data_IF_288578843039
#
_entry.id   IF_288578843039
#
_cell.length_a   1.000
_cell.length_b   1.000
_cell.length_c   1.000
_cell.angle_alpha   90.00
_cell.angle_beta   90.00
_cell.angle_gamma   90.00
#
_symmetry.space_group_name_H-M   'P 1'
#
loop_
_entity.id
_entity.type
_entity.pdbx_description
1 polymer ?
#
# COMPACT_ATOMS: atom_id res chain seq x y z
N UNK A 1 -15.77 -17.67 2.28
CA UNK A 1 -15.14 -17.75 3.39
C UNK A 1 -14.34 -19.24 3.36
N UNK A 2 -13.47 -19.40 4.62
CA UNK A 2 -12.41 -20.64 4.78
C UNK A 2 -11.97 -20.09 6.04
N UNK A 3 -11.22 -21.27 6.34
CA UNK A 3 -10.34 -21.20 7.34
C UNK A 3 -9.26 -21.15 7.51
N UNK A 4 -8.42 -20.35 8.62
CA UNK A 4 -7.60 -19.81 8.67
C UNK A 4 -6.74 -20.29 7.73
N UNK A 5 -6.10 -21.63 8.11
CA UNK A 5 -4.63 -22.19 7.05
C UNK A 5 -4.68 -21.91 5.23
N UNK A 6 -6.32 -22.68 5.10
CA UNK A 6 -6.28 -22.60 4.14
C UNK A 6 -6.31 -20.96 3.07
N UNK A 7 -6.97 -20.05 4.17
CA UNK A 7 -6.96 -19.27 3.40
C UNK A 7 -5.37 -18.43 3.36
N UNK A 8 -4.97 -18.50 4.59
CA UNK A 8 -3.05 -17.79 4.47
C UNK A 8 -2.64 -18.44 2.97
N UNK A 9 -2.77 -19.70 2.87
CA UNK A 9 -1.52 -20.96 1.80
C UNK A 9 -2.88 -19.84 0.39
N UNK A 10 -3.99 -19.53 0.34
CA UNK A 10 -4.79 -18.72 -0.67
C UNK A 10 -4.14 -17.40 -1.35
N UNK A 11 -3.96 -16.89 0.43
CA UNK A 11 -3.60 -15.57 -0.09
C UNK A 11 -2.33 -15.06 -0.45
N UNK A 12 -1.60 -16.23 -0.01
CA UNK A 12 0.19 -16.14 -0.37
C UNK A 12 0.44 -17.15 -1.84
N UNK A 13 -0.26 -17.63 -2.36
CA UNK A 13 -0.05 -17.86 -3.59
C UNK A 13 -1.15 -16.90 -4.63
N UNK A 14 -1.84 -16.06 -3.95
CA UNK A 14 -2.26 -15.07 -4.26
C UNK A 14 -1.06 -13.81 -4.81
N UNK A 15 -0.47 -13.44 -3.79
CA UNK A 15 0.61 -12.51 -3.72
C UNK A 15 1.80 -13.26 -5.00
N UNK A 16 2.00 -14.54 -4.72
CA UNK A 16 3.04 -14.70 -6.05
C UNK A 16 2.33 -14.83 -7.57
N UNK A 17 0.75 -14.42 -7.72
CA UNK A 17 0.44 -14.05 -8.89
C UNK A 17 0.51 -12.21 -8.81
N UNK A 18 0.71 -11.95 -8.04
CA UNK A 18 0.73 -10.25 -8.09
C UNK A 18 1.85 -9.77 -8.31
N UNK A 19 3.00 -11.02 -8.27
CA UNK A 19 4.26 -10.29 -8.01
C UNK A 19 5.22 -10.17 -6.86
N UNK A 20 4.74 -9.23 -5.72
CA UNK A 20 5.66 -9.56 -4.50
C UNK A 20 4.59 -9.56 -3.21
N UNK A 21 5.05 -10.28 -2.04
CA UNK A 21 4.30 -10.55 -0.37
C UNK A 21 4.21 -8.57 -0.32
N UNK A 22 5.33 -7.60 -0.49
CA UNK A 22 5.27 -6.19 -0.61
C UNK A 22 4.23 -5.53 -0.96
N UNK A 23 3.55 -6.37 -1.78
CA UNK A 23 1.62 -5.41 -2.38
C UNK A 23 0.72 -5.80 -1.71
N UNK A 24 0.83 -6.94 -0.94
CA UNK A 24 -0.59 -7.15 0.01
C UNK A 24 -0.55 -6.65 1.19
N UNK A 25 -1.88 -6.23 1.39
CA UNK A 25 -2.16 -5.64 2.54
C UNK A 25 -3.69 -6.24 3.30
N UNK A 26 -3.86 -6.32 4.37
CA UNK A 26 -5.16 -6.91 4.59
C UNK A 26 -5.60 -5.96 5.57
N UNK A 27 -6.89 -6.52 6.19
CA UNK A 27 -7.61 -5.95 7.76
C UNK A 27 -8.31 -7.03 8.11
N UNK A 28 -8.29 -7.20 9.50
CA UNK A 28 -9.37 -7.64 10.15
C UNK A 28 -10.45 -6.45 10.81
N UNK A 29 -12.01 -7.07 10.10
CA UNK A 29 -12.98 -6.03 10.73
C UNK A 29 -14.10 -6.41 11.81
N UNK A 30 -13.90 -6.01 12.94
CA UNK A 30 -14.89 -6.18 13.97
C UNK A 30 -16.29 -5.44 13.90
N UNK A 31 -16.97 -5.73 15.05
CA UNK A 31 -18.36 -5.08 14.91
C UNK A 31 -18.20 -3.23 15.34
N UNK A 32 -17.23 -2.79 16.28
CA UNK A 32 -16.16 -1.74 16.72
C UNK A 32 -14.73 -1.32 16.17
N UNK A 33 -14.23 -2.21 16.09
CA UNK A 33 -13.06 -2.24 15.52
C UNK A 33 -12.49 -3.07 14.31
N UNK A 34 -11.74 -2.00 13.99
CA UNK A 34 -10.81 -2.57 13.29
C UNK A 34 -9.10 -2.18 13.07
N UNK A 35 -8.75 -3.64 12.30
CA UNK A 35 -7.35 -3.24 12.38
C UNK A 35 -6.63 -3.44 11.45
N UNK A 36 -5.99 -2.71 10.25
CA UNK A 36 -4.81 -2.38 9.27
C UNK A 36 -3.82 -3.36 9.26
N UNK A 37 -2.94 -4.04 8.24
CA UNK A 37 -1.90 -4.50 8.30
C UNK A 37 -1.75 -4.76 6.95
N UNK A 38 -0.02 -4.58 7.00
CA UNK A 38 0.74 -5.09 5.26
C UNK A 38 0.58 -6.99 5.81
N UNK A 39 -0.23 -7.56 4.95
CA UNK A 39 0.65 -9.38 5.23
C UNK A 39 1.14 -9.74 5.18
N UNK A 40 2.82 -9.30 4.74
CA UNK A 40 4.23 -9.97 5.44
C UNK A 40 4.03 -9.88 6.70
N UNK A 41 5.61 -10.82 6.99
CA UNK A 41 6.18 -10.59 8.58
C UNK A 41 6.95 -9.51 8.52
N UNK A 42 7.85 -9.88 9.25
CA UNK A 42 8.53 -8.39 9.79
C UNK A 42 9.98 -8.57 8.68
N UNK A 43 10.39 -9.75 8.12
CA UNK A 43 11.63 -9.69 7.25
C UNK A 43 12.54 -9.12 7.75
N UNK A 44 13.57 -9.65 9.20
CA UNK A 44 14.47 -9.47 9.79
C UNK A 44 15.89 -9.58 9.21
N UNK A 45 15.92 -10.18 8.33
CA UNK A 45 17.02 -9.91 7.30
C UNK A 45 17.45 -8.88 6.58
N UNK A 46 16.51 -7.95 6.59
CA UNK A 46 15.99 -6.91 5.91
C UNK A 46 16.63 -5.64 6.77
N UNK A 47 16.98 -5.79 8.33
CA UNK A 47 16.27 -4.70 9.16
C UNK A 47 17.82 -3.47 8.88
N UNK A 48 17.20 -2.67 8.68
CA UNK A 48 18.41 -1.03 8.49
C UNK A 48 18.73 -1.46 7.48
N UNK A 49 18.17 -2.29 6.59
CA UNK A 49 18.91 -1.60 4.81
C UNK A 49 18.54 -1.30 4.22
N UNK A 50 16.95 -0.47 4.58
CA UNK A 50 16.24 0.65 3.83
C UNK A 50 15.89 0.35 2.19
N UNK A 51 15.14 -1.32 2.30
CA UNK A 51 15.25 -2.24 0.94
C UNK A 51 13.93 -2.88 0.63
N UNK A 52 13.01 -2.91 2.13
CA UNK A 52 11.50 -3.38 1.65
C UNK A 52 11.12 -2.68 1.00
N UNK A 53 9.84 -2.78 0.39
CA UNK A 53 8.81 -2.44 -0.13
C UNK A 53 7.62 -2.11 0.46
N UNK A 54 7.57 -0.98 0.70
CA UNK A 54 6.37 0.18 1.62
C UNK A 54 5.29 -0.25 1.38
N UNK A 55 4.94 -0.42 -0.02
CA UNK A 55 3.56 -0.43 -0.53
C UNK A 55 2.20 -1.34 0.17
N UNK A 56 2.54 -2.26 0.77
CA UNK A 56 1.68 -3.00 1.65
C UNK A 56 1.64 -1.85 2.35
N UNK A 57 2.27 -1.43 3.67
CA UNK A 57 1.75 -0.61 4.53
C UNK A 57 1.23 0.75 4.38
N UNK A 58 1.32 1.34 2.96
CA UNK A 58 1.42 2.39 2.83
C UNK A 58 -0.57 1.91 2.27
N UNK A 59 -0.76 1.13 1.70
CA UNK A 59 -2.47 0.60 1.03
C UNK A 59 -3.18 0.19 1.95
N UNK A 60 -2.16 -0.30 2.91
CA UNK A 60 -2.98 -0.40 4.44
C UNK A 60 -3.78 0.82 5.68
N UNK A 61 -2.97 1.59 5.39
CA UNK A 61 -3.23 2.96 5.58
C UNK A 61 -4.04 3.72 4.73
N UNK A 62 -3.71 3.57 3.64
CA UNK A 62 -5.19 4.24 2.68
C UNK A 62 -6.47 3.48 3.28
N UNK A 63 -6.53 1.90 3.29
CA UNK A 63 -7.57 1.31 3.63
C UNK A 63 -8.37 2.13 4.57
N UNK A 64 -7.49 2.38 5.74
CA UNK A 64 -7.97 2.98 7.03
C UNK A 64 -8.83 4.06 7.08
N UNK A 65 -8.27 4.88 6.43
CA UNK A 65 -8.31 6.06 5.64
C UNK A 65 -10.36 6.09 5.00
N UNK A 66 -10.13 4.86 4.23
CA UNK A 66 -11.44 5.05 3.87
C UNK A 66 -12.19 4.20 4.53
N UNK A 67 -12.07 3.56 5.64
CA UNK A 67 -13.15 2.89 6.99
C UNK A 67 -13.05 4.16 8.07
N UNK A 68 -12.47 5.09 7.83
CA UNK A 68 -12.79 6.17 8.61
C UNK A 68 -13.59 7.47 7.92
N UNK A 69 -13.87 7.09 6.63
CA UNK A 69 -14.90 8.25 6.13
C UNK A 69 -13.89 8.94 5.06
N UNK A 70 -12.24 9.31 4.76
CA UNK A 70 -11.99 9.79 4.80
C UNK A 70 -11.21 9.02 3.24
N UNK A 71 -12.44 8.86 2.21
CA UNK A 71 -12.43 8.78 0.78
C UNK A 71 -11.59 9.20 -0.25
N UNK A 72 -11.20 10.35 0.20
CA UNK A 72 -10.22 11.52 -0.74
C UNK A 72 -8.94 11.41 -0.64
N UNK A 73 -8.47 11.00 0.11
CA UNK A 73 -7.42 10.76 1.16
C UNK A 73 -7.21 9.05 0.95
N UNK A 74 -7.94 7.86 0.44
CA UNK A 74 -7.91 6.83 -0.16
C UNK A 74 -7.63 6.92 -1.47
N UNK A 75 -8.45 7.38 -2.28
CA UNK A 75 -7.69 7.67 -3.49
C UNK A 75 -6.97 8.33 -3.80
N UNK A 76 -6.03 9.20 -3.27
CA UNK A 76 -5.04 10.30 -3.55
C UNK A 76 -3.58 9.12 -3.39
N UNK A 77 -3.95 7.97 -2.55
CA UNK A 77 -2.54 7.18 -1.95
C UNK A 77 -2.90 6.17 -2.82
N UNK A 78 -4.15 5.67 -3.42
CA UNK A 78 -3.95 4.46 -4.30
C UNK A 78 -4.14 4.58 -5.68
N UNK A 79 -4.08 6.01 -6.19
CA UNK A 79 -3.76 6.49 -7.43
C UNK A 79 -2.10 6.66 -7.30
N UNK A 80 -2.13 7.74 -6.84
CA UNK A 80 -0.25 7.56 -6.59
C UNK A 80 0.64 6.68 -6.43
N UNK A 81 0.06 5.33 -5.67
CA UNK A 81 0.87 3.94 -5.46
C UNK A 81 0.79 3.34 -7.04
N UNK A 82 -0.49 3.32 -7.60
CA UNK A 82 -0.86 2.66 -8.66
C UNK A 82 0.19 3.21 -10.10
N UNK A 83 0.28 4.74 -10.02
CA UNK A 83 1.41 5.75 -11.04
C UNK A 83 2.81 5.10 -10.65
N UNK A 84 3.41 4.97 -9.36
CA UNK A 84 4.71 5.03 -9.34
C UNK A 84 5.31 3.72 -9.54
N UNK A 85 4.19 2.38 -9.58
CA UNK A 85 4.29 1.19 -9.73
C UNK A 85 4.51 1.06 -11.20
N UNK A 86 3.84 1.70 -12.01
CA UNK A 86 3.33 1.53 -13.41
C UNK A 86 4.86 2.38 -14.01
N UNK A 87 5.11 3.13 -13.63
CA UNK A 87 6.00 4.25 -14.48
C UNK A 87 7.36 3.56 -13.90
N UNK A 88 7.37 2.33 -12.78
CA UNK A 88 8.46 1.25 -12.63
C UNK A 88 10.16 2.29 -12.32
N UNK A 89 9.57 3.44 -12.21
CA UNK A 89 11.18 4.32 -11.76
C UNK A 89 11.58 4.30 -10.49
N UNK A 90 10.79 4.20 -9.66
CA UNK A 90 11.20 4.28 -8.14
C UNK A 90 9.94 3.35 -7.72
N UNK A 91 10.82 2.03 -8.09
CA UNK A 91 10.28 0.70 -7.13
C UNK A 91 11.23 0.21 -7.04
N UNK A 92 10.75 -0.60 -6.16
CA UNK A 92 11.78 -1.72 -4.96
C UNK A 92 12.52 -2.64 -5.52
N UNK A 93 13.31 -3.62 -5.68
CA UNK A 93 13.68 -4.83 -5.62
C UNK A 93 12.84 -6.23 -6.33
N UNK A 94 12.24 -6.30 -5.32
CA UNK A 94 11.12 -7.30 -5.33
C UNK A 94 10.08 -7.34 -6.38
N UNK A 95 10.29 -6.18 -6.96
CA UNK A 95 9.00 -5.59 -8.22
C UNK A 95 10.29 -5.37 -9.39
N UNK A 96 11.53 -5.79 -9.21
CA UNK A 96 11.79 -5.27 -10.52
C UNK A 96 12.94 -3.76 -10.63
N UNK A 97 13.11 -3.21 -9.40
CA UNK A 97 13.69 -1.64 -9.29
C UNK A 97 14.53 -2.03 -8.33
N UNK A 98 15.31 -0.87 -8.31
CA UNK A 98 16.42 -0.88 -7.11
C UNK A 98 16.28 0.71 -6.27
N UNK A 99 15.27 0.78 -6.21
CA UNK A 99 14.76 2.04 -5.37
C UNK A 99 14.42 1.69 -3.42
N UNK A 100 15.13 2.67 -2.79
CA UNK A 100 15.17 2.65 -1.22
C UNK A 100 13.60 2.26 -0.78
N UNK A 101 13.42 1.98 0.47
CA UNK A 101 12.40 2.21 1.25
C UNK A 101 11.89 3.45 1.26
N UNK A 102 12.56 4.37 1.69
CA UNK A 102 12.26 5.65 1.70
C UNK A 102 12.10 6.56 0.33
N UNK A 103 13.09 6.11 -0.56
CA UNK A 103 12.74 6.77 -1.75
C UNK A 103 11.16 6.11 -2.52
N UNK A 104 10.96 5.07 -2.22
CA UNK A 104 9.31 4.74 -2.67
C UNK A 104 8.52 5.44 -2.34
N UNK A 105 8.95 5.51 -0.81
CA UNK A 105 7.55 6.23 0.24
C UNK A 105 7.49 8.08 0.08
N UNK A 106 8.54 8.02 -0.55
CA UNK A 106 8.55 10.13 -0.73
C UNK A 106 7.85 10.14 -1.71
N UNK A 107 8.20 9.71 -2.94
CA UNK A 107 7.35 9.49 -4.70
C UNK A 107 5.92 9.69 -4.33
N UNK A 108 5.42 8.22 -3.62
CA UNK A 108 4.00 7.82 -3.62
C UNK A 108 3.45 9.30 -2.79
N UNK A 109 3.86 9.49 -1.24
CA UNK A 109 3.74 10.68 -0.63
C UNK A 109 3.20 12.09 -1.28
N UNK A 110 4.42 12.41 -2.28
CA UNK A 110 4.31 13.78 -2.57
C UNK A 110 3.71 13.77 -4.07
N UNK A 111 3.41 12.43 -4.79
CA UNK A 111 2.17 12.24 -5.86
C UNK A 111 0.89 12.40 -5.02
N UNK A 112 0.66 11.66 -3.94
CA UNK A 112 -0.56 11.70 -3.22
C UNK A 112 -1.15 12.74 -2.70
N UNK A 113 0.40 13.98 -2.03
CA UNK A 113 -0.14 15.42 -1.66
C UNK A 113 -0.79 16.30 -3.10
N UNK A 114 -0.23 15.97 -4.00
CA UNK A 114 -0.89 17.05 -5.29
C UNK A 114 -1.86 16.29 -6.13
N UNK A 115 -2.61 14.94 -5.59
CA UNK A 115 -3.22 14.48 -5.94
C UNK A 115 -4.75 15.07 -5.18
N UNK A 116 -4.65 15.17 -4.22
CA UNK A 116 -4.79 15.78 -2.77
C UNK A 116 -5.29 17.40 -3.45
N UNK A 117 -4.25 17.73 -3.33
CA UNK A 117 -4.45 19.81 -3.95
C UNK A 117 -5.21 19.59 -4.93
N UNK A 118 -4.94 18.69 -6.17
CA UNK A 118 -6.21 18.67 -7.68
C UNK A 118 -7.42 18.74 -6.91
N UNK A 119 -7.88 17.71 -6.27
CA UNK A 119 -8.98 17.61 -5.53
C UNK A 119 -9.73 19.03 -5.23
N UNK A 120 -8.91 19.84 -4.03
CA UNK A 120 -9.06 20.84 -3.18
C UNK A 120 -9.33 22.09 -3.95
N UNK A 121 -8.98 22.09 -5.27
CA UNK A 121 -9.11 23.59 -6.25
C UNK A 121 -10.42 23.07 -6.95
N UNK A 122 -10.88 21.61 -7.15
CA UNK A 122 -11.91 21.18 -8.24
C UNK A 122 -13.24 21.65 -6.95
N UNK A 123 -12.87 21.19 -6.36
CA UNK A 123 -14.29 21.57 -4.98
C UNK A 123 -14.45 23.37 -4.94
N UNK A 124 -13.65 23.96 -5.05
CA UNK A 124 -13.76 25.24 -4.78
C UNK A 124 -13.79 25.95 -6.12
N UNK A 125 -14.36 25.65 -7.11
CA UNK A 125 -14.22 25.88 -8.45
C UNK A 125 -15.54 25.79 -8.86
N UNK A 126 -16.55 25.34 -8.36
CA UNK A 126 -18.06 24.66 -8.68
C UNK A 126 -18.66 25.72 -7.43
#
# INVERSE_FOLDING_TARGET
VSTNLFMDIISELASGIVGSIGLIYSSNMGKDYAMFEAAHGSAPSFKGQNKVNPTATVLAGAWMADYLGEKDIRDAIFGATEQIINEGKYVTFDIGGDATTTQMSEQITNLAKTNLRKWVVYLYNY
#
